data_IF_423714355858
#
_entry.id   IF_423714355858
#
_cell.length_a   1.000
_cell.length_b   1.000
_cell.length_c   1.000
_cell.angle_alpha   90.00
_cell.angle_beta   90.00
_cell.angle_gamma   90.00
#
_symmetry.space_group_name_H-M   'P 1'
#
loop_
_entity.id
_entity.type
_entity.pdbx_description
1 polymer ?
#
# COMPACT_ATOMS: atom_id res chain seq x y z
N UNK A 1 14.40 18.21 14.16
CA UNK A 1 14.58 17.17 15.13
C UNK A 1 13.09 16.90 15.52
N UNK A 2 12.63 17.62 16.47
CA UNK A 2 11.99 17.31 17.66
C UNK A 2 9.79 17.16 16.11
N UNK A 3 10.24 18.05 15.49
CA UNK A 3 8.93 17.71 14.88
C UNK A 3 8.91 16.93 13.70
N UNK A 4 9.93 16.34 13.58
CA UNK A 4 10.00 14.56 12.77
C UNK A 4 9.90 13.96 13.69
N UNK A 5 10.93 13.93 14.88
CA UNK A 5 10.43 12.78 15.79
C UNK A 5 9.07 12.66 16.38
N UNK A 6 8.42 13.59 16.51
CA UNK A 6 6.50 13.70 16.19
C UNK A 6 5.84 13.33 15.30
N UNK A 7 6.27 13.15 14.45
CA UNK A 7 5.76 12.76 13.06
C UNK A 7 6.15 11.05 13.19
N UNK A 8 7.12 10.98 13.59
CA UNK A 8 7.08 9.62 13.01
C UNK A 8 6.26 8.85 14.48
N UNK A 9 6.24 9.56 15.62
CA UNK A 9 5.41 9.05 16.71
C UNK A 9 3.83 8.64 16.41
N UNK A 10 3.19 9.73 15.59
CA UNK A 10 2.00 9.96 15.24
C UNK A 10 1.69 9.27 13.72
N UNK A 11 2.87 8.19 13.43
CA UNK A 11 2.57 7.19 12.51
C UNK A 11 1.81 7.99 11.05
N UNK A 12 2.31 9.36 11.00
CA UNK A 12 2.10 9.84 9.63
C UNK A 12 2.50 9.62 8.44
N UNK A 13 1.71 9.84 7.92
CA UNK A 13 2.09 9.99 6.16
C UNK A 13 3.48 10.75 5.52
N UNK A 14 4.37 9.85 4.91
CA UNK A 14 5.81 10.76 4.85
C UNK A 14 5.36 11.81 3.37
N UNK A 15 6.35 12.66 3.58
CA UNK A 15 5.85 13.99 2.69
C UNK A 15 6.32 13.63 1.38
N UNK A 16 7.23 12.46 1.18
CA UNK A 16 7.50 11.81 -0.13
C UNK A 16 6.38 10.76 -0.30
N UNK A 17 5.25 10.53 -0.06
CA UNK A 17 4.49 9.45 -0.48
C UNK A 17 3.33 10.39 -1.21
N UNK A 18 2.45 10.37 -2.10
CA UNK A 18 1.83 11.10 -2.62
C UNK A 18 0.46 9.67 -2.23
N UNK A 19 -0.77 9.43 -1.27
CA UNK A 19 -1.33 8.39 -1.37
C UNK A 19 -2.30 8.35 -2.25
N UNK A 20 -2.82 9.10 -2.97
CA UNK A 20 -3.51 9.48 -4.17
C UNK A 20 -3.11 8.63 -5.42
N UNK A 21 -1.79 9.24 -5.60
CA UNK A 21 -0.94 7.99 -7.11
C UNK A 21 -1.08 6.90 -6.89
N UNK A 22 0.02 6.32 -5.27
CA UNK A 22 -0.29 5.05 -4.94
C UNK A 22 -1.33 4.21 -4.98
N UNK A 23 -2.28 4.56 -4.69
CA UNK A 23 -3.93 4.16 -4.62
C UNK A 23 -4.05 3.75 -6.25
N UNK A 24 -4.23 5.31 -7.08
CA UNK A 24 -4.90 4.69 -8.39
C UNK A 24 -3.41 3.97 -9.27
N UNK A 25 -2.14 3.48 -8.87
CA UNK A 25 -1.11 3.05 -9.27
C UNK A 25 -1.74 0.91 -9.21
N UNK A 26 -1.95 0.86 -7.62
CA UNK A 26 -2.71 -0.11 -6.99
C UNK A 26 -4.07 -0.77 -8.10
N UNK A 27 -4.40 0.09 -8.04
CA UNK A 27 -5.94 0.07 -8.44
C UNK A 27 -5.96 -0.17 -10.15
N UNK A 28 -4.54 0.44 -10.86
CA UNK A 28 -4.14 0.01 -12.06
C UNK A 28 -3.86 -1.60 -12.29
N UNK A 29 -3.57 -2.25 -11.50
CA UNK A 29 -3.11 -3.52 -11.47
C UNK A 29 -3.91 -4.66 -12.25
N UNK A 30 -3.39 -5.59 -12.33
CA UNK A 30 -4.44 -6.28 -13.59
C UNK A 30 -5.10 -7.30 -12.11
N UNK A 31 -6.11 -7.24 -12.50
CA UNK A 31 -7.00 -8.06 -11.15
C UNK A 31 -7.67 -7.69 -9.90
N UNK A 32 -7.32 -6.28 -9.96
CA UNK A 32 -7.14 -5.98 -9.05
C UNK A 32 -8.60 -4.35 -9.38
N UNK A 33 -9.66 -4.97 -8.51
CA UNK A 33 -11.34 -4.05 -8.79
C UNK A 33 -11.08 -2.45 -8.10
N UNK A 34 -10.59 -2.66 -7.20
CA UNK A 34 -10.68 -1.74 -5.73
C UNK A 34 -9.45 -2.04 -5.00
N UNK A 35 -9.25 -0.77 -4.21
CA UNK A 35 -8.24 -1.10 -2.71
C UNK A 35 -8.86 0.53 -1.65
N UNK A 36 -8.80 -0.19 -0.87
CA UNK A 36 -9.36 0.80 0.06
C UNK A 36 -8.43 0.15 1.57
N UNK A 37 -9.06 1.14 2.82
CA UNK A 37 -8.05 1.16 4.03
C UNK A 37 -6.68 1.30 3.88
N UNK A 38 -6.24 2.31 2.89
CA UNK A 38 -4.87 2.38 2.32
C UNK A 38 -4.18 3.26 3.53
N UNK A 39 -3.40 2.20 4.35
CA UNK A 39 -2.58 3.30 5.27
C UNK A 39 -1.13 3.47 5.08
N UNK A 40 -0.29 4.43 5.15
CA UNK A 40 1.02 4.47 4.85
C UNK A 40 1.96 5.14 5.84
N UNK A 41 2.91 4.30 6.06
CA UNK A 41 3.23 5.57 7.64
C UNK A 41 5.09 5.07 7.70
N UNK A 42 5.89 6.03 8.53
CA UNK A 42 7.00 5.34 8.59
C UNK A 42 7.21 5.41 10.30
N UNK A 43 7.83 4.00 9.97
CA UNK A 43 8.45 3.51 11.07
C UNK A 43 9.47 4.00 11.92
N UNK A 44 10.66 4.47 11.00
CA UNK A 44 12.44 5.29 11.15
C UNK A 44 12.33 5.98 10.04
N UNK A 45 13.18 6.71 9.83
CA UNK A 45 14.04 7.78 8.57
C UNK A 45 14.06 6.46 7.80
N UNK A 46 13.76 6.97 6.31
CA UNK A 46 14.04 6.17 5.20
C UNK A 46 13.21 4.36 5.20
N UNK A 47 12.38 4.22 6.45
CA UNK A 47 11.60 3.30 6.60
C UNK A 47 10.48 3.05 6.78
N UNK A 48 9.61 2.80 5.37
CA UNK A 48 8.47 3.03 4.66
C UNK A 48 7.40 1.84 5.03
N UNK A 49 6.13 1.93 5.64
CA UNK A 49 5.39 0.86 5.73
C UNK A 49 4.14 0.88 5.29
N UNK A 50 3.06 0.07 4.72
CA UNK A 50 1.62 0.05 4.22
C UNK A 50 1.12 -0.81 4.51
N UNK A 51 -0.55 -0.73 5.02
CA UNK A 51 -1.43 -1.62 5.02
C UNK A 51 -2.45 -1.36 4.08
N UNK A 52 -2.73 -2.48 3.29
CA UNK A 52 -4.41 -1.92 2.54
C UNK A 52 -5.24 -3.02 2.29
N UNK A 53 -6.61 -2.96 1.78
CA UNK A 53 -7.02 -3.91 1.62
C UNK A 53 -7.05 -3.92 -0.15
N UNK A 54 -7.59 -4.95 -0.70
CA UNK A 54 -7.31 -5.36 -1.96
C UNK A 54 -8.18 -5.79 -2.29
N UNK A 55 -9.79 -5.66 -2.77
CA UNK A 55 -10.72 -6.33 -3.38
C UNK A 55 -10.17 -6.61 -5.08
N UNK A 56 -10.38 -7.64 -5.53
CA UNK A 56 -9.94 -8.66 -6.45
C UNK A 56 -11.13 -8.50 -7.62
N UNK A 57 -10.95 -8.80 -8.84
CA UNK A 57 -11.96 -9.86 -9.99
C UNK A 57 -11.94 -11.01 -9.60
N UNK A 58 -12.93 -11.86 -10.11
CA UNK A 58 -13.56 -12.69 -10.37
C UNK A 58 -12.84 -13.81 -10.16
N UNK A 59 -12.26 -14.94 -9.53
CA UNK A 59 -11.56 -16.20 -10.40
C UNK A 59 -10.00 -15.95 -10.09
N UNK A 60 -9.28 -14.50 -10.16
CA UNK A 60 -8.14 -13.97 -9.90
C UNK A 60 -7.03 -14.63 -8.44
N UNK A 61 -5.93 -15.41 -9.05
CA UNK A 61 -5.35 -16.06 -7.63
C UNK A 61 -4.46 -14.43 -6.80
N UNK A 62 -4.95 -15.27 -5.57
CA UNK A 62 -4.61 -14.35 -4.73
C UNK A 62 -3.19 -13.62 -4.56
N UNK A 63 -2.75 -14.82 -4.44
CA UNK A 63 -1.53 -14.87 -4.62
C UNK A 63 -0.89 -14.43 -5.65
N UNK A 64 -0.90 -14.19 -6.49
CA UNK A 64 -0.42 -13.16 -7.74
C UNK A 64 -0.77 -11.77 -7.30
N UNK A 65 -1.90 -11.36 -6.89
CA UNK A 65 -2.17 -10.06 -6.54
C UNK A 65 -1.27 -9.41 -5.56
N UNK A 66 -1.15 -10.55 -4.10
CA UNK A 66 -0.16 -10.43 -3.35
C UNK A 66 1.24 -9.93 -3.56
N UNK A 67 1.71 -10.62 -5.03
CA UNK A 67 2.59 -10.65 -5.34
C UNK A 67 3.25 -9.06 -6.48
N UNK A 68 1.99 -8.86 -7.06
CA UNK A 68 2.09 -7.69 -7.93
C UNK A 68 1.76 -6.59 -7.34
N UNK A 69 0.99 -6.32 -5.84
CA UNK A 69 1.17 -5.33 -5.23
C UNK A 69 2.34 -5.47 -4.38
N UNK A 70 3.13 -5.93 -3.94
CA UNK A 70 4.63 -5.79 -3.29
C UNK A 70 5.49 -5.52 -4.22
N UNK A 71 5.63 -6.16 -5.57
CA UNK A 71 6.54 -5.47 -6.10
C UNK A 71 6.36 -4.13 -7.14
N UNK A 72 4.66 -3.33 -7.03
CA UNK A 72 4.58 -2.23 -7.46
C UNK A 72 4.90 -1.34 -6.42
N UNK A 73 5.01 -1.54 -4.92
CA UNK A 73 5.57 -0.85 -3.82
C UNK A 73 6.62 -0.89 -4.01
N UNK A 74 7.37 -1.72 -4.16
CA UNK A 74 8.87 -1.91 -3.83
C UNK A 74 9.75 -1.16 -4.71
N UNK A 75 9.06 -1.03 -5.80
CA UNK A 75 10.05 -0.60 -7.21
C UNK A 75 9.77 0.76 -7.69
N UNK A 76 8.00 1.32 -7.32
CA UNK A 76 7.39 2.53 -7.20
C UNK A 76 8.60 3.21 -6.39
N UNK A 77 7.80 2.89 -4.60
CA UNK A 77 7.69 3.60 -3.66
C UNK A 77 9.00 3.07 -2.72
N UNK A 78 9.61 2.25 -2.94
CA UNK A 78 10.68 1.32 -2.21
C UNK A 78 9.95 1.37 -0.61
N UNK A 79 8.95 0.69 -0.61
CA UNK A 79 7.87 0.01 0.38
C UNK A 79 8.30 -1.21 0.62
N UNK A 80 8.88 -1.85 1.21
CA UNK A 80 9.42 -3.10 1.74
C UNK A 80 8.69 -4.09 1.93
N UNK A 81 7.82 -3.63 3.34
CA UNK A 81 7.05 -3.71 4.48
C UNK A 81 5.62 -3.49 4.00
N UNK A 82 4.99 -4.61 3.66
CA UNK A 82 3.49 -3.99 2.75
C UNK A 82 2.19 -5.57 3.33
N UNK A 83 1.80 -4.77 4.07
CA UNK A 83 0.49 -5.77 4.41
C UNK A 83 -0.58 -5.92 3.72
N UNK A 84 -1.12 -7.08 2.82
CA UNK A 84 -2.24 -6.65 2.24
C UNK A 84 -2.84 -7.46 3.00
N UNK A 85 -4.90 -7.39 2.85
CA UNK A 85 -5.63 -8.14 3.22
C UNK A 85 -6.61 -8.24 1.70
N UNK A 86 -6.65 -9.29 1.10
CA UNK A 86 -7.55 -9.83 -0.22
C UNK A 86 -8.67 -9.92 0.06
N UNK A 87 -9.69 -9.23 -0.10
CA UNK A 87 -10.99 -9.46 -0.16
C UNK A 87 -11.34 -9.72 -1.33
N UNK A 88 -12.56 -10.51 -1.87
CA UNK A 88 -13.56 -10.93 -3.13
C UNK A 88 -14.44 -9.97 -3.32
N UNK A 89 -13.83 -9.65 -4.10
CA UNK A 89 -15.17 -8.65 -5.25
C UNK A 89 -16.62 -9.17 -4.76
N UNK A 90 -17.66 -8.59 -4.29
CA UNK A 90 -18.84 -8.85 -4.92
C UNK A 90 -19.60 -9.12 -6.05
N UNK A 91 -20.23 -10.30 -6.07
CA UNK A 91 -20.42 -10.92 -7.35
C UNK A 91 -21.81 -9.83 -8.16
#
# INVERSE_FOLDING_TARGET
MLRTIFSLLMERTPKDVDVIQLENGLKSLAGVKDVHDLHVWAITIGKIVLSCHVVTEPGVDQYEIIQNVREYCDTTYRIHHVTIQVEPGSL
#
